data_IF_542923583486
#
_entry.id   IF_542923583486
#
_cell.length_a   1.000
_cell.length_b   1.000
_cell.length_c   1.000
_cell.angle_alpha   90.00
_cell.angle_beta   90.00
_cell.angle_gamma   90.00
#
_symmetry.space_group_name_H-M   'P 1'
#
loop_
_entity.id
_entity.type
_entity.pdbx_description
1 polymer ?
#
# COMPACT_ATOMS: atom_id res chain seq x y z
N UNK A 1 29.60 -3.76 -23.92
CA UNK A 1 28.47 -2.50 -24.01
C UNK A 1 28.89 -1.33 -24.18
N UNK A 2 28.89 -0.38 -25.59
CA UNK A 2 29.20 1.15 -25.36
C UNK A 2 28.03 1.53 -26.05
N UNK A 3 27.34 2.52 -25.81
CA UNK A 3 26.04 3.30 -25.96
C UNK A 3 26.70 4.53 -26.09
N UNK A 4 27.15 5.61 -27.44
CA UNK A 4 27.02 6.84 -27.23
C UNK A 4 26.02 7.31 -28.67
N UNK A 5 25.23 8.01 -28.81
CA UNK A 5 25.37 9.40 -28.06
C UNK A 5 24.00 9.82 -27.27
N UNK A 6 24.09 9.86 -25.70
CA UNK A 6 22.82 10.47 -25.17
C UNK A 6 23.10 12.19 -24.98
N UNK A 7 22.18 12.60 -25.00
CA UNK A 7 21.68 13.62 -23.61
C UNK A 7 22.46 13.29 -22.53
N UNK A 8 23.53 13.99 -21.45
CA UNK A 8 24.12 13.27 -20.88
C UNK A 8 23.17 12.76 -19.19
N UNK A 9 23.79 11.59 -19.80
CA UNK A 9 23.38 10.83 -18.57
C UNK A 9 22.96 11.32 -17.04
N UNK A 10 21.84 11.58 -16.77
CA UNK A 10 21.26 11.93 -15.55
C UNK A 10 21.95 12.16 -14.21
N UNK A 11 22.61 13.05 -13.89
CA UNK A 11 23.87 13.06 -12.70
C UNK A 11 22.93 12.57 -11.36
N UNK A 12 23.47 11.52 -10.85
CA UNK A 12 22.86 10.24 -9.60
C UNK A 12 23.49 9.05 -9.54
N UNK A 13 22.79 8.68 -8.54
CA UNK A 13 23.18 7.27 -8.39
C UNK A 13 22.26 6.43 -7.96
N UNK A 14 22.17 5.06 -8.59
CA UNK A 14 21.79 4.14 -8.87
C UNK A 14 21.93 2.97 -7.27
N UNK A 15 20.62 2.99 -6.55
CA UNK A 15 20.59 1.87 -5.53
C UNK A 15 19.86 0.66 -5.35
N UNK A 16 20.60 -0.21 -5.34
CA UNK A 16 19.96 -1.97 -5.52
C UNK A 16 18.72 -1.81 -4.29
N UNK A 17 17.75 -2.72 -4.05
CA UNK A 17 16.35 -2.87 -3.39
C UNK A 17 17.22 -3.31 -1.89
N UNK A 18 16.65 -3.12 -1.17
CA UNK A 18 16.90 -3.39 0.41
C UNK A 18 17.19 -5.25 0.23
N UNK A 19 18.27 -5.64 0.41
CA UNK A 19 18.56 -7.39 0.46
C UNK A 19 17.59 -8.01 1.72
N UNK A 20 17.17 -7.33 2.45
CA UNK A 20 16.08 -8.19 3.56
C UNK A 20 14.73 -7.77 3.71
N UNK A 21 14.70 -7.37 1.28
CA UNK A 21 13.70 -7.45 1.26
C UNK A 21 12.52 -6.12 2.13
N UNK A 22 12.65 -5.90 2.80
CA UNK A 22 12.15 -3.93 3.46
C UNK A 22 11.63 -3.66 2.01
N UNK A 23 10.47 -2.73 2.12
CA UNK A 23 9.60 -2.03 1.49
C UNK A 23 10.56 -0.57 1.69
N UNK A 24 10.69 -0.07 -0.44
CA UNK A 24 10.89 1.38 -0.39
C UNK A 24 9.96 2.27 0.62
N UNK A 25 11.05 3.48 1.17
CA UNK A 25 9.90 4.27 1.90
C UNK A 25 10.29 6.07 1.61
N UNK A 26 9.21 6.49 1.19
CA UNK A 26 9.72 8.12 0.77
C UNK A 26 9.60 8.71 2.36
N UNK A 27 9.59 9.22 3.13
CA UNK A 27 9.95 9.66 3.96
C UNK A 27 8.75 10.96 4.36
N UNK A 28 8.92 11.96 3.58
CA UNK A 28 8.60 13.46 3.16
C UNK A 28 7.13 13.56 2.49
N UNK A 29 6.70 11.74 1.82
CA UNK A 29 5.30 11.77 1.72
C UNK A 29 4.47 10.77 2.54
N UNK A 30 5.46 10.16 3.80
CA UNK A 30 5.00 8.33 3.97
C UNK A 30 4.58 7.70 3.17
N UNK A 31 5.36 7.49 1.84
CA UNK A 31 4.41 6.51 1.23
C UNK A 31 5.29 5.42 1.35
N UNK A 32 5.04 4.45 0.98
CA UNK A 32 5.84 2.86 1.34
C UNK A 32 4.97 2.24 -0.06
N UNK A 33 6.33 1.68 -0.33
CA UNK A 33 6.05 0.86 -1.71
C UNK A 33 6.88 -0.36 -1.56
N UNK A 34 6.08 -1.67 -2.14
CA UNK A 34 6.71 -3.29 -1.35
C UNK A 34 7.02 -3.73 -2.45
N UNK A 35 7.80 -4.21 -2.30
CA UNK A 35 9.07 -4.85 -2.81
C UNK A 35 8.63 -5.47 -4.08
N UNK A 36 7.17 -6.37 -3.91
CA UNK A 36 6.68 -6.27 -5.14
C UNK A 36 5.55 -5.75 -5.34
N UNK A 37 4.96 -5.19 -6.80
CA UNK A 37 3.79 -4.12 -7.32
C UNK A 37 3.17 -5.08 -8.30
N UNK A 38 1.95 -5.74 -7.55
CA UNK A 38 1.37 -7.28 -8.36
C UNK A 38 2.82 -7.83 -8.87
N UNK A 39 2.62 -8.23 -10.29
CA UNK A 39 3.61 -8.71 -10.83
C UNK A 39 5.29 -7.94 -11.13
N UNK A 40 5.01 -6.64 -10.77
CA UNK A 40 6.33 -5.90 -10.81
C UNK A 40 7.44 -6.59 -9.26
N UNK A 41 8.28 -6.47 -9.78
CA UNK A 41 9.85 -6.26 -8.71
C UNK A 41 10.36 -4.98 -8.42
N UNK A 42 10.08 -4.77 -7.36
CA UNK A 42 10.89 -3.23 -7.21
C UNK A 42 12.65 -3.65 -7.28
N UNK A 43 12.99 -2.89 -8.55
CA UNK A 43 14.09 -3.03 -9.31
C UNK A 43 15.68 -2.07 -8.70
N UNK A 44 15.43 -1.27 -8.44
CA UNK A 44 15.62 -0.06 -7.14
C UNK A 44 15.24 1.45 -7.32
N UNK A 45 16.16 2.31 -6.98
CA UNK A 45 15.94 3.42 -6.84
C UNK A 45 17.20 4.21 -7.16
N UNK A 46 16.98 5.48 -8.20
CA UNK A 46 17.64 6.64 -8.65
C UNK A 46 17.92 7.55 -8.04
N UNK A 47 18.61 8.30 -7.74
CA UNK A 47 18.91 9.32 -6.51
C UNK A 47 19.11 10.67 -7.09
N UNK A 48 18.96 11.79 -7.72
CA UNK A 48 19.66 12.93 -8.45
C UNK A 48 20.27 13.69 -7.85
N UNK A 49 21.54 13.94 -8.59
CA UNK A 49 22.58 14.88 -7.48
C UNK A 49 22.02 16.23 -7.41
N UNK A 50 21.40 16.86 -8.54
CA UNK A 50 20.73 17.64 -8.17
C UNK A 50 19.42 18.39 -8.04
N UNK A 51 18.17 19.03 -7.40
CA UNK A 51 17.08 18.84 -7.14
C UNK A 51 15.74 18.18 -6.51
N UNK A 52 17.14 17.26 -5.91
CA UNK A 52 16.50 16.61 -4.76
C UNK A 52 15.67 15.40 -5.16
N UNK A 53 15.63 15.23 -6.41
CA UNK A 53 14.40 14.29 -7.38
C UNK A 53 14.84 12.76 -6.56
N UNK A 54 13.99 11.86 -6.76
CA UNK A 54 14.42 10.64 -6.35
C UNK A 54 13.42 9.61 -7.63
N UNK A 55 13.56 8.70 -8.04
CA UNK A 55 12.94 7.65 -8.97
C UNK A 55 13.04 6.31 -8.19
N UNK A 56 12.08 5.54 -8.25
CA UNK A 56 11.70 3.86 -8.32
C UNK A 56 11.46 3.43 -9.38
N UNK A 57 11.96 2.10 -9.89
CA UNK A 57 11.69 1.21 -10.86
C UNK A 57 11.09 0.16 -10.50
N UNK A 58 10.08 -0.45 -10.57
CA UNK A 58 9.61 -1.71 -10.80
C UNK A 58 9.68 -2.53 -12.30
N UNK A 59 9.89 -3.61 -12.29
CA UNK A 59 9.97 -4.57 -13.65
C UNK A 59 9.06 -5.85 -13.30
N UNK A 60 8.72 -6.24 -14.85
CA UNK A 60 8.35 -7.57 -14.69
C UNK A 60 8.39 -7.98 -15.95
N UNK A 61 9.22 -8.87 -15.65
CA UNK A 61 9.74 -10.01 -16.95
C UNK A 61 8.51 -10.57 -17.41
N UNK A 62 7.59 -11.26 -17.24
CA UNK A 62 6.38 -12.02 -17.44
C UNK A 62 5.75 -11.31 -18.30
N UNK A 63 5.39 -9.60 -17.99
CA UNK A 63 4.91 -8.64 -18.87
C UNK A 63 5.68 -8.01 -19.83
N UNK A 64 6.94 -8.29 -19.15
CA UNK A 64 8.11 -7.98 -20.35
C UNK A 64 7.28 -6.09 -20.15
N UNK A 65 7.03 -5.50 -18.92
CA UNK A 65 6.83 -4.56 -18.29
C UNK A 65 7.66 -4.00 -17.69
N UNK A 66 7.41 -2.04 -17.34
CA UNK A 66 8.54 -1.48 -16.45
C UNK A 66 7.33 -0.12 -16.14
N UNK A 67 7.51 -0.23 -14.82
CA UNK A 67 7.20 1.12 -13.98
C UNK A 67 8.26 2.08 -13.31
N UNK A 68 8.44 3.21 -13.59
CA UNK A 68 9.55 3.97 -13.08
C UNK A 68 8.45 5.47 -12.20
N UNK A 69 8.79 5.48 -11.34
CA UNK A 69 7.82 6.31 -10.06
C UNK A 69 8.69 7.23 -9.58
N UNK A 70 8.62 8.72 -10.22
CA UNK A 70 9.41 9.75 -10.06
C UNK A 70 8.98 10.70 -9.01
N UNK A 71 9.73 11.34 -8.11
CA UNK A 71 9.40 12.32 -6.87
C UNK A 71 10.21 13.28 -7.12
N UNK A 72 9.70 14.60 -7.48
CA UNK A 72 10.38 15.40 -7.28
C UNK A 72 9.57 16.80 -6.14
N UNK A 73 10.71 17.45 -5.85
CA UNK A 73 10.01 18.34 -5.00
C UNK A 73 9.91 19.80 -5.62
N UNK A 74 8.71 20.16 -5.14
CA UNK A 74 8.64 21.84 -5.14
C UNK A 74 8.69 22.62 -4.75
N UNK A 75 8.90 24.02 -5.07
CA UNK A 75 9.67 24.84 -4.31
C UNK A 75 8.44 25.18 -2.91
N UNK A 76 7.16 25.45 -3.51
CA UNK A 76 6.21 26.07 -3.19
C UNK A 76 5.27 24.89 -2.37
N UNK A 77 4.95 25.38 -0.68
CA UNK A 77 4.23 24.17 -0.10
C UNK A 77 2.77 24.51 0.09
N UNK A 78 2.21 25.59 -0.32
CA UNK A 78 0.80 26.76 -0.35
C UNK A 78 0.06 26.81 -1.42
N UNK A 79 -0.02 25.72 -2.09
CA UNK A 79 -0.54 25.79 -3.54
C UNK A 79 -2.39 26.00 -3.46
N UNK A 80 -2.77 27.17 -4.30
CA UNK A 80 -4.12 26.61 -4.71
C UNK A 80 -4.32 25.63 -5.32
N UNK A 81 -5.67 24.82 -5.54
CA UNK A 81 -5.92 23.70 -6.83
C UNK A 81 -5.56 23.98 -8.22
N UNK A 82 -5.91 25.00 -8.44
CA UNK A 82 -5.82 25.31 -9.85
C UNK A 82 -4.05 26.10 -10.14
N UNK A 83 -3.21 26.07 -9.10
CA UNK A 83 -1.87 26.04 -9.15
C UNK A 83 -1.54 24.58 -9.39
N UNK A 84 -2.36 23.80 -8.00
CA UNK A 84 -1.80 22.23 -8.57
C UNK A 84 -2.49 21.87 -9.90
N UNK A 85 -3.32 21.87 -9.94
CA UNK A 85 -3.32 21.19 -11.77
C UNK A 85 -2.86 21.80 -13.29
N UNK A 86 -2.56 23.22 -13.00
CA UNK A 86 -1.33 23.72 -13.37
C UNK A 86 -0.70 23.17 -13.68
N UNK A 87 0.12 22.98 -12.91
CA UNK A 87 1.57 22.26 -12.37
C UNK A 87 1.62 20.79 -12.62
N UNK A 88 0.30 19.43 -12.53
CA UNK A 88 0.36 18.49 -13.12
C UNK A 88 0.36 18.38 -14.83
N UNK A 89 -0.14 19.62 -15.33
CA UNK A 89 -0.15 19.28 -16.65
C UNK A 89 0.91 19.97 -17.61
N UNK A 90 1.55 20.85 -16.35
CA UNK A 90 2.70 21.22 -17.20
C UNK A 90 3.88 19.78 -17.44
N UNK A 91 4.24 19.63 -16.20
CA UNK A 91 4.42 18.69 -16.30
C UNK A 91 4.23 17.08 -17.38
N UNK A 92 2.94 17.24 -17.41
CA UNK A 92 2.21 16.36 -18.69
C UNK A 92 2.89 16.33 -19.96
N UNK A 93 2.95 17.92 -20.12
CA UNK A 93 3.48 18.53 -21.22
C UNK A 93 5.33 18.29 -21.33
N UNK A 94 5.96 17.94 -20.16
CA UNK A 94 7.48 18.11 -20.19
C UNK A 94 7.42 16.39 -20.45
N UNK A 95 6.87 15.38 -20.45
CA UNK A 95 6.83 13.50 -20.27
C UNK A 95 6.44 13.80 -21.90
N UNK A 96 5.56 14.37 -22.52
CA UNK A 96 5.45 14.90 -23.77
C UNK A 96 6.69 15.39 -24.91
N UNK A 97 6.93 16.28 -24.38
CA UNK A 97 8.28 17.27 -25.13
C UNK A 97 9.37 15.62 -25.27
N UNK A 98 9.75 15.13 -23.79
CA UNK A 98 10.82 14.11 -23.49
C UNK A 98 10.51 12.72 -24.90
N UNK A 99 9.12 12.34 -24.82
CA UNK A 99 8.39 11.15 -25.83
C UNK A 99 9.02 11.98 -27.27
N UNK A 100 8.88 12.92 -27.79
CA UNK A 100 9.09 13.23 -29.11
C UNK A 100 10.66 13.77 -28.95
N UNK A 101 11.19 14.13 -28.15
CA UNK A 101 12.68 14.32 -28.16
C UNK A 101 13.52 12.73 -28.46
N UNK A 102 12.76 12.02 -27.58
CA UNK A 102 13.16 10.51 -27.87
C UNK A 102 12.45 9.96 -29.33
N UNK A 103 11.80 10.27 -30.23
CA UNK A 103 11.36 10.09 -31.15
C UNK A 103 12.32 10.54 -32.26
N UNK A 104 12.99 11.56 -32.20
CA UNK A 104 13.96 12.72 -32.93
C UNK A 104 15.19 12.24 -33.17
N UNK A 105 15.49 11.59 -32.03
CA UNK A 105 17.05 10.70 -31.49
C UNK A 105 16.48 9.48 -32.23
N UNK A 106 15.25 8.91 -33.02
CA UNK A 106 15.17 7.95 -33.45
C UNK A 106 14.97 6.28 -32.72
N UNK A 107 15.07 6.80 -31.46
CA UNK A 107 14.60 5.23 -29.96
C UNK A 107 13.42 4.96 -30.22
N UNK A 108 12.48 5.98 -30.59
CA UNK A 108 10.63 5.85 -30.77
C UNK A 108 10.87 6.38 -31.73
N UNK A 109 9.07 5.21 -33.02
CA UNK A 109 8.74 5.86 -34.29
C UNK A 109 7.54 5.54 -33.76
N UNK A 110 6.62 6.49 -34.57
CA UNK A 110 5.06 6.32 -34.46
C UNK A 110 4.40 6.93 -33.23
N UNK A 111 4.97 7.88 -32.77
CA UNK A 111 4.55 8.43 -31.21
C UNK A 111 2.84 8.90 -31.63
N UNK A 112 2.13 8.20 -30.86
CA UNK A 112 0.63 9.04 -30.55
C UNK A 112 0.54 8.90 -29.41
N UNK A 113 0.35 10.89 -29.43
CA UNK A 113 -0.53 10.98 -27.67
C UNK A 113 -1.50 11.16 -27.96
N UNK A 114 -1.97 10.27 -26.67
CA UNK A 114 -3.58 10.02 -26.46
C UNK A 114 -4.43 11.43 -25.83
N UNK A 115 -5.48 11.35 -25.76
CA UNK A 115 -6.27 12.36 -24.75
C UNK A 115 -5.45 12.74 -23.61
N UNK A 116 -6.01 13.45 -23.01
CA UNK A 116 -5.82 13.90 -21.27
C UNK A 116 -6.97 13.69 -20.54
N UNK A 117 -6.73 12.40 -19.47
CA UNK A 117 -7.79 12.58 -18.28
C UNK A 117 -7.23 13.87 -17.62
N UNK A 118 -8.29 14.46 -16.72
CA UNK A 118 -8.10 14.72 -15.57
C UNK A 118 -9.24 14.46 -14.59
N UNK A 119 -8.85 14.28 -13.39
CA UNK A 119 -9.23 13.96 -12.16
C UNK A 119 -8.65 14.19 -10.88
N UNK A 120 -8.83 12.92 -9.66
CA UNK A 120 -8.22 13.23 -8.81
C UNK A 120 -8.97 12.09 -7.46
N UNK A 121 -7.58 11.96 -7.13
CA UNK A 121 -7.45 10.56 -6.42
C UNK A 121 -8.25 11.40 -4.56
N UNK A 122 -9.92 10.55 -4.30
CA UNK A 122 -9.71 10.67 -2.91
C UNK A 122 -9.39 10.36 -1.87
N UNK A 123 -9.36 10.97 -1.43
CA UNK A 123 -8.78 10.45 0.37
C UNK A 123 -9.84 10.40 1.21
N UNK A 124 -9.30 9.45 2.36
CA UNK A 124 -10.34 9.31 3.31
C UNK A 124 -11.05 10.65 4.37
N UNK A 125 -9.68 11.32 4.65
CA UNK A 125 -10.10 12.95 5.59
C UNK A 125 -9.23 14.35 4.97
N UNK A 126 -8.90 14.21 3.79
CA UNK A 126 -8.09 15.35 3.10
C UNK A 126 -8.70 15.74 1.78
N UNK A 127 -8.51 16.82 1.11
CA UNK A 127 -8.72 17.16 -0.17
C UNK A 127 -8.51 16.28 -1.38
N UNK A 128 -9.10 15.83 -2.15
CA UNK A 128 -8.42 15.05 -3.18
C UNK A 128 -7.39 15.87 -4.11
N UNK A 129 -6.23 14.56 -4.09
CA UNK A 129 -4.85 14.60 -4.76
C UNK A 129 -5.68 14.43 -6.42
N UNK A 130 -5.29 16.04 -6.93
CA UNK A 130 -5.21 16.57 -8.22
C UNK A 130 -4.35 15.16 -9.00
N UNK A 131 -4.99 14.72 -10.25
CA UNK A 131 -4.19 13.77 -10.97
C UNK A 131 -4.74 14.54 -13.04
N UNK A 132 -3.36 14.34 -13.27
CA UNK A 132 -3.69 14.55 -14.49
C UNK A 132 -3.30 12.50 -15.16
N UNK A 133 -3.61 12.53 -16.20
CA UNK A 133 -3.34 10.84 -16.50
C UNK A 133 -3.26 10.98 -18.16
N UNK A 134 -2.56 9.75 -18.96
CA UNK A 134 -2.65 9.90 -20.59
C UNK A 134 -1.88 8.62 -20.99
N UNK A 135 -2.43 8.08 -21.97
CA UNK A 135 -2.15 7.08 -22.73
C UNK A 135 -0.90 7.39 -24.30
N UNK A 136 0.42 7.10 -24.22
CA UNK A 136 0.75 7.41 -25.35
C UNK A 136 1.33 5.84 -26.17
N UNK A 137 0.85 5.66 -27.88
CA UNK A 137 1.58 4.85 -28.12
C UNK A 137 2.57 5.04 -28.77
N UNK A 138 3.16 3.98 -28.96
CA UNK A 138 4.70 4.34 -29.82
C UNK A 138 5.62 2.75 -30.35
N UNK A 139 6.51 2.55 -31.23
CA UNK A 139 6.98 1.88 -31.45
C UNK A 139 9.14 1.96 -31.02
N UNK A 140 9.39 1.04 -30.65
CA UNK A 140 10.70 0.74 -29.55
C UNK A 140 11.19 0.42 -31.35
N UNK A 141 12.39 1.02 -30.93
CA UNK A 141 13.58 0.18 -32.01
C UNK A 141 14.59 -0.01 -31.09
N UNK A 142 14.89 -1.33 -31.60
CA UNK A 142 16.10 -2.29 -30.97
C UNK A 142 16.95 -2.50 -32.18
N UNK A 143 17.98 -2.65 -31.99
CA UNK A 143 19.06 -3.74 -32.21
C UNK A 143 18.89 -5.04 -31.65
N UNK A 144 18.49 -5.88 -32.46
CA UNK A 144 18.96 -7.40 -31.95
C UNK A 144 20.03 -7.73 -31.34
N UNK A 145 20.84 -8.72 -31.06
CA UNK A 145 22.14 -9.11 -30.20
C UNK A 145 22.76 -9.65 -31.80
N UNK A 146 21.92 -9.84 -33.13
CA UNK A 146 22.43 -9.96 -34.23
C UNK A 146 22.24 -8.73 -35.57
N UNK A 147 22.56 -7.61 -34.63
CA UNK A 147 22.35 -6.47 -35.17
C UNK A 147 20.80 -6.39 -35.70
N UNK A 148 20.53 -6.95 -36.19
CA UNK A 148 19.14 -6.92 -36.51
C UNK A 148 18.10 -5.49 -35.80
N UNK A 149 17.63 -4.64 -36.85
CA UNK A 149 16.34 -4.02 -36.02
C UNK A 149 14.88 -4.70 -35.94
N UNK A 150 14.77 -4.88 -34.27
CA UNK A 150 13.45 -5.15 -34.35
C UNK A 150 12.68 -4.07 -33.53
N UNK A 151 11.60 -4.28 -33.95
CA UNK A 151 10.39 -2.83 -33.94
C UNK A 151 9.45 -3.50 -32.80
N UNK A 152 9.14 -3.06 -31.94
CA UNK A 152 8.63 -3.16 -30.80
C UNK A 152 7.19 -2.31 -30.51
N UNK A 153 5.99 -2.75 -30.60
CA UNK A 153 4.94 -1.59 -30.43
C UNK A 153 4.89 -1.80 -28.80
N UNK A 154 4.46 -0.52 -28.03
CA UNK A 154 4.93 -0.18 -26.80
C UNK A 154 3.28 0.56 -26.42
N UNK A 155 2.62 0.54 -25.47
CA UNK A 155 1.88 2.06 -24.71
C UNK A 155 2.52 2.46 -23.83
N UNK A 156 2.83 3.95 -23.24
CA UNK A 156 3.14 3.83 -21.95
C UNK A 156 1.74 4.69 -21.58
N UNK A 157 1.38 4.48 -19.73
CA UNK A 157 0.34 4.99 -19.42
C UNK A 157 1.36 6.00 -18.44
N UNK A 158 1.21 7.41 -18.40
CA UNK A 158 1.51 8.39 -17.27
C UNK A 158 0.76 8.98 -16.22
N UNK A 159 0.60 8.69 -15.25
CA UNK A 159 0.07 9.42 -14.49
C UNK A 159 0.77 10.45 -13.51
N UNK A 160 0.10 11.43 -12.77
CA UNK A 160 0.66 12.74 -12.56
C UNK A 160 0.16 13.31 -11.57
N UNK A 161 0.56 13.04 -10.07
CA UNK A 161 0.13 13.83 -9.08
C UNK A 161 0.73 14.95 -8.30
N UNK A 162 -0.21 15.88 -7.45
CA UNK A 162 0.56 16.80 -6.26
C UNK A 162 0.33 16.23 -5.21
N UNK A 163 1.46 15.65 -4.66
CA UNK A 163 1.17 14.99 -3.14
C UNK A 163 2.35 15.93 -2.34
N UNK A 164 1.56 16.44 -1.45
CA UNK A 164 2.29 17.44 -0.49
C UNK A 164 3.17 18.58 -1.12
N UNK A 165 4.47 18.57 -0.81
CA UNK A 165 5.59 19.07 -1.71
C UNK A 165 5.92 18.46 -2.62
N UNK A 166 5.32 17.66 -3.52
CA UNK A 166 6.22 16.58 -4.43
C UNK A 166 5.08 16.66 -5.75
N UNK A 167 5.83 16.78 -7.18
CA UNK A 167 5.32 16.69 -8.20
C UNK A 167 5.86 14.76 -7.96
N UNK A 168 4.31 13.41 -8.32
CA UNK A 168 4.82 12.35 -8.30
C UNK A 168 4.42 12.46 -9.89
N UNK A 169 5.57 11.49 -10.85
CA UNK A 169 5.09 11.13 -12.17
C UNK A 169 5.13 9.43 -11.94
N UNK A 170 4.32 8.93 -12.52
CA UNK A 170 4.27 7.03 -12.65
C UNK A 170 4.30 7.25 -14.04
N UNK A 171 4.99 6.53 -14.50
CA UNK A 171 5.02 5.62 -15.72
C UNK A 171 5.22 4.12 -16.16
N UNK A 172 3.93 4.03 -16.63
CA UNK A 172 4.07 2.48 -16.81
C UNK A 172 4.48 2.00 -18.14
N UNK A 173 4.88 1.92 -18.55
CA UNK A 173 5.55 1.07 -19.88
C UNK A 173 4.84 -0.80 -20.24
N UNK A 174 4.36 -0.96 -21.34
CA UNK A 174 4.56 -2.49 -22.02
C UNK A 174 4.72 -2.52 -23.02
N UNK A 175 4.76 -3.49 -23.91
CA UNK A 175 4.41 -3.86 -25.27
C UNK A 175 3.08 -4.19 -25.41
N UNK A 176 2.47 -3.85 -26.75
CA UNK A 176 1.00 -4.25 -27.13
C UNK A 176 0.89 -5.85 -27.11
N UNK A 177 0.36 -6.42 -26.78
CA UNK A 177 -0.36 -7.95 -26.88
C UNK A 177 -1.97 -7.65 -27.69
N UNK A 178 -1.98 -9.07 -28.48
CA UNK A 178 -3.06 -9.17 -29.25
C UNK A 178 -4.23 -9.06 -27.89
N UNK A 179 -4.21 -9.63 -26.63
CA UNK A 179 -5.54 -10.45 -25.99
C UNK A 179 -5.92 -8.84 -25.57
N UNK A 180 -5.42 -7.83 -24.92
CA UNK A 180 -5.95 -6.45 -24.31
C UNK A 180 -5.44 -5.26 -24.76
N UNK A 181 -4.46 -5.57 -25.68
CA UNK A 181 -3.52 -4.04 -25.91
C UNK A 181 -3.19 -3.66 -24.63
N UNK A 182 -3.00 -4.25 -23.33
CA UNK A 182 -2.05 -3.67 -21.95
C UNK A 182 -2.73 -2.82 -21.12
N UNK A 183 -4.06 -2.91 -21.84
CA UNK A 183 -5.31 -1.80 -20.87
C UNK A 183 -6.12 -2.38 -19.64
N UNK A 184 -5.96 -3.78 -19.70
CA UNK A 184 -6.17 -4.42 -18.30
C UNK A 184 -5.19 -4.40 -16.72
N UNK A 185 -3.78 -4.57 -17.46
CA UNK A 185 -2.81 -4.28 -16.72
C UNK A 185 -2.17 -2.85 -16.15
N UNK A 186 -2.69 -2.36 -17.24
CA UNK A 186 -2.22 -0.31 -16.67
C UNK A 186 -3.46 0.03 -15.57
N UNK A 187 -4.82 -0.37 -16.02
CA UNK A 187 -5.65 -0.02 -14.84
C UNK A 187 -4.97 -0.80 -13.67
N UNK A 188 -4.87 -2.01 -13.71
CA UNK A 188 -4.60 -2.72 -12.46
C UNK A 188 -3.15 -2.42 -11.58
N UNK A 189 -2.33 -1.98 -12.04
CA UNK A 189 -1.11 -1.36 -11.70
C UNK A 189 -1.08 0.48 -11.32
N UNK A 190 -2.50 0.91 -11.84
CA UNK A 190 -2.61 2.44 -11.49
C UNK A 190 -3.55 2.22 -9.99
N UNK A 191 -4.46 1.05 -10.09
CA UNK A 191 -5.20 1.25 -8.69
C UNK A 191 -4.00 0.54 -7.70
N UNK A 192 -3.08 -0.76 -8.13
CA UNK A 192 -2.13 -0.57 -6.88
C UNK A 192 -1.27 0.50 -6.29
N UNK A 193 -0.74 1.40 -7.32
CA UNK A 193 -0.45 2.95 -7.00
C UNK A 193 -1.26 3.60 -6.25
N UNK A 194 -2.93 3.80 -6.43
CA UNK A 194 -3.25 4.30 -5.58
C UNK A 194 -3.87 3.78 -4.32
N UNK A 195 -3.55 2.93 -4.11
CA UNK A 195 -3.79 2.10 -3.05
C UNK A 195 -2.35 2.62 -1.68
N UNK A 196 -1.57 2.63 -2.64
CA UNK A 196 -0.36 3.14 -1.59
C UNK A 196 -0.14 4.46 -1.50
N UNK A 197 -1.03 5.60 -2.32
CA UNK A 197 -1.05 6.92 -1.99
C UNK A 197 -2.01 7.15 -1.15
N UNK A 198 -3.03 6.27 -1.03
CA UNK A 198 -4.45 6.24 -0.21
C UNK A 198 -4.02 5.72 1.26
N UNK A 199 -2.92 4.96 1.68
CA UNK A 199 -2.87 4.61 2.69
C UNK A 199 -2.48 5.12 4.09
N UNK A 200 -1.75 6.41 3.41
CA UNK A 200 -1.21 6.90 4.79
C UNK A 200 -2.13 7.46 5.64
N UNK A 201 -3.27 8.70 5.05
CA UNK A 201 -4.12 9.32 5.56
C UNK A 201 -5.49 8.02 5.77
N UNK A 202 -5.85 6.89 5.10
CA UNK A 202 -6.16 6.02 5.58
C UNK A 202 -5.79 5.27 6.83
N UNK A 203 -4.34 5.06 6.86
CA UNK A 203 -3.97 4.77 8.06
C UNK A 203 -4.33 5.34 9.51
N UNK A 204 -3.98 6.52 9.25
CA UNK A 204 -4.22 7.92 10.47
C UNK A 204 -5.68 7.79 10.67
N UNK A 205 -6.51 7.25 9.89
CA UNK A 205 -8.14 7.04 10.42
C UNK A 205 -8.68 6.03 11.06
N UNK A 206 -7.83 4.76 10.48
CA UNK A 206 -8.34 3.54 11.21
C UNK A 206 -7.37 3.79 12.71
N UNK A 207 -6.59 4.00 13.10
CA UNK A 207 -6.02 4.12 14.17
C UNK A 207 -7.39 5.13 15.36
N UNK A 208 -7.95 5.91 14.47
CA UNK A 208 -8.41 7.11 15.47
C UNK A 208 -9.62 6.02 15.77
N UNK A 209 -10.16 5.34 14.85
CA UNK A 209 -11.51 4.29 14.86
C UNK A 209 -11.10 2.86 16.02
N UNK A 210 -9.73 2.59 15.76
CA UNK A 210 -9.47 1.91 17.07
C UNK A 210 -9.09 2.25 18.43
N UNK A 211 -8.90 3.78 18.28
CA UNK A 211 -8.53 4.64 19.52
C UNK A 211 -10.53 4.43 20.23
N UNK A 212 -11.22 4.87 19.59
CA UNK A 212 -12.89 4.95 19.80
C UNK A 212 -13.33 3.65 20.60
N UNK A 213 -13.04 2.83 20.17
CA UNK A 213 -13.04 1.09 19.91
C UNK A 213 -12.60 0.69 21.29
N UNK A 214 -11.34 1.33 21.52
CA UNK A 214 -10.98 0.90 23.08
C UNK A 214 -11.06 1.46 24.08
N UNK A 215 -11.69 2.98 24.12
CA UNK A 215 -12.40 3.38 25.04
C UNK A 215 -14.07 2.91 25.11
N UNK A 216 -14.16 3.09 24.47
CA UNK A 216 -16.02 2.57 24.37
C UNK A 216 -16.38 1.10 23.25
N UNK A 217 -16.15 0.09 23.65
CA UNK A 217 -16.35 -1.37 22.88
C UNK A 217 -17.72 -1.58 22.55
N UNK A 218 -18.79 -1.04 23.48
CA UNK A 218 -20.11 -1.50 23.11
C UNK A 218 -20.69 -0.39 22.49
N UNK A 219 -20.67 0.62 22.48
CA UNK A 219 -21.02 1.72 21.54
C UNK A 219 -21.73 1.20 20.53
N UNK A 220 -22.65 1.62 19.71
CA UNK A 220 -23.27 1.95 18.05
C UNK A 220 -22.35 2.46 17.02
N UNK A 221 -21.41 3.47 17.71
CA UNK A 221 -20.55 3.82 16.76
C UNK A 221 -18.96 3.36 16.67
N UNK A 222 -18.80 2.35 18.19
CA UNK A 222 -17.62 1.55 17.55
C UNK A 222 -18.15 0.17 17.06
N UNK A 223 -19.03 -0.33 17.34
CA UNK A 223 -19.68 -1.30 15.96
C UNK A 223 -19.36 -1.07 14.94
N UNK A 224 -19.88 -0.05 13.99
CA UNK A 224 -19.36 0.69 12.61
C UNK A 224 -18.10 1.06 12.79
N UNK A 225 -17.20 1.57 13.55
CA UNK A 225 -15.66 1.64 13.51
C UNK A 225 -15.17 0.26 13.79
N UNK A 226 -15.45 -1.03 13.93
CA UNK A 226 -15.03 -2.13 14.06
C UNK A 226 -15.19 -2.66 12.69
N UNK A 227 -16.21 -2.85 11.77
CA UNK A 227 -16.30 -3.30 10.44
C UNK A 227 -15.19 -2.15 9.53
N UNK A 228 -14.63 -1.20 9.78
CA UNK A 228 -14.01 -0.29 9.00
C UNK A 228 -12.88 -0.69 8.82
N UNK A 229 -12.78 -1.01 10.61
CA UNK A 229 -10.65 -0.97 10.82
C UNK A 229 -10.74 -2.76 10.22
N UNK A 230 -11.48 -3.69 10.53
CA UNK A 230 -11.35 -4.91 10.16
C UNK A 230 -11.58 -5.46 8.77
N UNK A 231 -11.96 -4.28 7.45
CA UNK A 231 -11.94 -4.08 6.03
C UNK A 231 -10.89 -3.96 5.83
N UNK A 232 -9.95 -3.07 6.59
CA UNK A 232 -8.49 -2.28 6.56
C UNK A 232 -7.77 -3.61 6.80
N UNK A 233 -7.54 -4.09 7.89
CA UNK A 233 -6.68 -4.99 8.10
C UNK A 233 -7.02 -6.23 6.95
N UNK A 234 -8.36 -6.91 6.50
CA UNK A 234 -8.26 -7.85 5.69
C UNK A 234 -7.21 -7.29 4.49
N UNK A 235 -7.10 -5.69 4.21
CA UNK A 235 -6.30 -5.33 2.91
C UNK A 235 -4.43 -5.13 3.00
N UNK A 236 -4.45 -4.99 4.62
CA UNK A 236 -3.10 -5.34 5.11
C UNK A 236 -2.26 -6.07 5.60
N UNK A 237 -1.37 -6.65 4.70
CA UNK A 237 -1.05 -7.79 5.30
C UNK A 237 1.00 -7.81 6.21
N UNK A 238 1.13 -6.42 6.27
CA UNK A 238 2.51 -6.25 6.66
C UNK A 238 2.34 -6.22 8.02
N UNK A 239 1.41 -6.50 8.46
CA UNK A 239 0.52 -6.29 10.01
C UNK A 239 1.31 -7.27 10.81
N UNK A 240 2.17 -7.50 12.16
CA UNK A 240 2.06 -8.59 12.80
C UNK A 240 1.32 -9.30 13.11
N UNK A 241 -0.37 -9.19 12.94
CA UNK A 241 -1.19 -9.36 13.80
C UNK A 241 -1.38 -11.11 13.57
N UNK A 242 -1.27 -11.93 14.68
CA UNK A 242 -1.90 -13.29 14.50
C UNK A 242 -2.97 -13.55 15.44
N UNK A 243 -4.37 -14.65 15.33
CA UNK A 243 -4.66 -15.59 16.03
C UNK A 243 -4.21 -16.50 15.99
N UNK A 244 -4.34 -17.24 17.45
CA UNK A 244 -4.01 -18.74 17.73
C UNK A 244 -5.28 -19.50 17.20
N UNK A 245 -5.47 -20.22 16.75
CA UNK A 245 -6.71 -21.11 16.24
C UNK A 245 -7.23 -21.42 17.12
N UNK A 246 -6.03 -22.44 17.86
CA UNK A 246 -6.29 -23.34 19.59
C UNK A 246 -5.42 -22.23 20.37
N UNK A 247 -6.78 -21.79 21.86
CA UNK A 247 -7.72 -23.00 21.95
C UNK A 247 -9.06 -21.08 21.54
N UNK A 248 -8.41 -20.50 20.99
CA UNK A 248 -9.40 -19.54 20.60
C UNK A 248 -10.42 -19.68 19.99
N UNK A 249 -10.71 -20.56 18.72
CA UNK A 249 -11.19 -20.80 18.36
C UNK A 249 -13.13 -21.63 18.82
N UNK A 250 -12.25 -22.71 19.75
CA UNK A 250 -13.30 -24.08 20.31
C UNK A 250 -14.02 -22.19 21.07
N UNK A 251 -13.53 -21.51 22.26
CA UNK A 251 -14.17 -20.45 23.12
C UNK A 251 -15.11 -19.36 21.64
N UNK A 252 -15.06 -19.27 21.27
CA UNK A 252 -15.44 -18.65 19.82
C UNK A 252 -16.76 -19.16 19.12
N UNK A 253 -16.99 -20.70 19.02
CA UNK A 253 -17.82 -21.47 19.00
C UNK A 253 -18.74 -21.95 19.94
N UNK A 254 -18.39 -22.07 21.38
CA UNK A 254 -18.72 -22.05 22.56
C UNK A 254 -19.89 -20.77 22.52
N UNK A 255 -18.91 -19.85 22.29
CA UNK A 255 -19.93 -18.30 22.85
C UNK A 255 -20.76 -17.87 21.71
N UNK A 256 -20.94 -18.32 20.60
CA UNK A 256 -21.58 -18.30 19.19
C UNK A 256 -22.93 -19.73 19.96
N UNK A 257 -22.53 -20.16 20.16
CA UNK A 257 -23.39 -21.44 20.52
C UNK A 257 -24.48 -21.02 21.56
N UNK A 258 -24.06 -19.99 22.42
CA UNK A 258 -24.91 -19.86 24.19
C UNK A 258 -25.25 -18.80 24.20
N UNK A 259 -24.59 -17.51 23.19
CA UNK A 259 -25.13 -16.00 23.19
C UNK A 259 -24.72 -15.70 22.16
N UNK A 260 -25.38 -16.05 20.56
CA UNK A 260 -24.80 -15.20 20.01
C UNK A 260 -24.54 -14.15 19.62
N UNK A 261 -23.66 -13.77 18.63
CA UNK A 261 -23.02 -12.19 18.84
C UNK A 261 -21.83 -11.73 19.14
N UNK A 262 -21.49 -12.99 20.60
CA UNK A 262 -20.73 -12.37 20.99
C UNK A 262 -19.23 -13.17 20.61
N UNK A 263 -19.09 -13.75 20.29
CA UNK A 263 -18.02 -14.20 19.48
C UNK A 263 -17.34 -13.17 18.27
N UNK A 264 -18.03 -12.56 17.53
CA UNK A 264 -18.34 -11.66 16.95
C UNK A 264 -17.42 -10.47 17.69
N UNK A 265 -18.30 -10.02 18.84
CA UNK A 265 -17.31 -8.87 19.81
C UNK A 265 -16.14 -9.24 20.11
N UNK A 266 -15.81 -10.90 20.28
CA UNK A 266 -14.94 -11.03 21.25
C UNK A 266 -13.38 -11.09 19.91
N UNK A 267 -13.97 -11.35 18.78
CA UNK A 267 -12.70 -11.67 17.91
C UNK A 267 -12.22 -10.30 17.34
N UNK A 268 -13.29 -9.19 17.29
CA UNK A 268 -13.27 -7.97 17.19
C UNK A 268 -12.18 -7.15 18.14
N UNK A 269 -12.60 -7.71 19.54
CA UNK A 269 -11.52 -7.11 20.57
C UNK A 269 -10.00 -7.47 20.55
N UNK A 270 -10.01 -9.12 19.93
CA UNK A 270 -8.71 -9.29 20.00
C UNK A 270 -8.03 -8.86 18.65
N UNK A 271 -8.65 -8.75 17.87
CA UNK A 271 -8.52 -7.93 16.15
C UNK A 271 -7.66 -6.72 16.69
N UNK A 272 -8.02 -5.69 17.28
CA UNK A 272 -8.52 -4.27 17.29
C UNK A 272 -7.15 -4.05 18.49
N UNK A 273 -7.30 -5.02 19.64
CA UNK A 273 -6.36 -5.00 20.57
C UNK A 273 -4.53 -4.94 19.44
N UNK A 274 -4.87 -5.70 18.73
CA UNK A 274 -3.43 -6.09 18.14
C UNK A 274 -2.84 -5.01 17.17
N UNK A 275 -4.36 -4.65 16.52
CA UNK A 275 -3.66 -4.01 15.49
C UNK A 275 -3.36 -2.01 16.13
N UNK A 276 -3.67 -2.22 17.40
CA UNK A 276 -3.29 -1.12 18.25
C UNK A 276 -1.75 -0.96 18.21
N UNK A 277 -0.85 -2.18 18.93
CA UNK A 277 0.10 -1.95 18.95
C UNK A 277 1.24 -2.36 17.51
N UNK A 278 0.56 -3.20 16.83
CA UNK A 278 0.89 -3.23 15.06
C UNK A 278 1.48 -1.87 14.84
N UNK A 279 0.01 -0.89 14.61
CA UNK A 279 0.20 0.30 13.74
C UNK A 279 1.56 1.34 14.67
N UNK A 280 1.57 1.03 16.21
CA UNK A 280 3.00 1.95 16.81
C UNK A 280 4.02 0.84 16.75
N UNK A 281 4.54 -0.09 15.81
CA UNK A 281 5.55 -0.44 15.09
C UNK A 281 5.75 -1.72 16.37
N UNK A 282 4.99 -2.30 17.38
CA UNK A 282 5.14 -3.64 18.44
C UNK A 282 5.12 -4.97 17.21
N UNK A 283 5.92 -5.87 18.03
CA UNK A 283 6.45 -6.88 16.76
C UNK A 283 5.40 -8.46 17.26
N UNK A 284 5.34 -9.38 16.37
CA UNK A 284 3.88 -10.20 16.81
C UNK A 284 3.60 -10.96 18.35
N UNK A 285 4.56 -10.86 19.15
CA UNK A 285 4.10 -11.01 20.67
C UNK A 285 3.44 -9.81 21.10
N UNK A 286 4.07 -8.36 21.12
CA UNK A 286 3.72 -7.68 21.68
C UNK A 286 2.25 -7.55 21.34
N UNK A 287 1.77 -7.34 20.01
CA UNK A 287 0.83 -7.57 19.52
C UNK A 287 -0.10 -8.86 19.92
N UNK A 288 0.12 -9.88 20.26
CA UNK A 288 -0.58 -10.94 20.69
C UNK A 288 -1.45 -10.92 22.20
N UNK A 289 -0.26 -10.59 22.91
CA UNK A 289 -0.72 -10.04 24.48
C UNK A 289 -1.86 -8.48 24.60
N UNK A 290 -1.15 -7.74 23.64
CA UNK A 290 -2.36 -6.96 23.66
C UNK A 290 -4.00 -7.09 23.01
N UNK A 291 -3.62 -7.82 21.79
CA UNK A 291 -5.27 -8.92 21.52
C UNK A 291 -5.94 -9.89 22.64
N UNK A 292 -4.98 -10.15 23.15
CA UNK A 292 -5.33 -10.92 24.34
C UNK A 292 -5.75 -10.40 25.75
N UNK A 293 -4.77 -9.05 26.07
CA UNK A 293 -5.74 -8.52 26.86
C UNK A 293 -6.61 -7.45 26.77
N UNK A 294 -7.27 -6.92 25.21
CA UNK A 294 -8.28 -6.32 25.22
C UNK A 294 -9.68 -7.62 24.82
N UNK A 295 -9.28 -8.79 24.27
CA UNK A 295 -10.25 -9.95 24.73
C UNK A 295 -10.51 -9.82 25.91
N UNK A 296 -10.22 -10.17 27.01
CA UNK A 296 -10.23 -10.27 28.41
C UNK A 296 -10.71 -9.11 29.00
N UNK A 297 -10.80 -8.00 28.89
CA UNK A 297 -11.54 -6.77 29.10
C UNK A 297 -12.83 -7.04 28.96
N UNK A 298 -13.19 -7.39 27.01
CA UNK A 298 -14.71 -7.30 26.28
C UNK A 298 -15.48 -8.81 27.04
N UNK A 299 -14.47 -9.57 27.20
CA UNK A 299 -14.95 -10.96 27.81
C UNK A 299 -15.95 -10.60 29.28
N UNK A 300 -15.08 -10.48 30.07
CA UNK A 300 -15.22 -9.91 31.30
C UNK A 300 -17.31 -8.43 30.99
N UNK A 301 -17.00 -7.45 30.36
CA UNK A 301 -18.20 -7.22 30.20
C UNK A 301 -19.62 -7.75 29.57
N UNK A 302 -18.93 -8.85 29.14
CA UNK A 302 -19.93 -9.86 27.88
C UNK A 302 -20.62 -10.96 29.28
N UNK A 303 -19.72 -11.30 29.92
CA UNK A 303 -19.80 -12.16 31.26
C UNK A 303 -21.07 -11.61 31.96
N UNK A 304 -20.71 -9.92 32.06
CA UNK A 304 -21.46 -9.45 33.39
C UNK A 304 -23.57 -9.36 32.34
N UNK A 305 -23.25 -9.52 31.10
CA UNK A 305 -24.33 -9.74 30.30
C UNK A 305 -24.92 -11.37 30.35
N UNK A 306 -24.32 -11.49 29.61
CA UNK A 306 -24.03 -13.08 29.28
C UNK A 306 -23.69 -14.05 30.14
N UNK A 307 -24.30 -14.59 31.74
CA UNK A 307 -23.26 -15.64 32.25
C UNK A 307 -22.91 -16.96 31.63
N UNK A 308 -23.99 -17.38 31.25
CA UNK A 308 -23.76 -18.51 29.89
C UNK A 308 -22.28 -18.62 29.31
N UNK A 309 -21.69 -17.95 29.09
CA UNK A 309 -20.67 -18.07 28.39
C UNK A 309 -19.71 -18.08 28.94
N UNK A 310 -19.05 -18.92 30.24
CA UNK A 310 -18.14 -19.06 31.07
C UNK A 310 -17.65 -20.43 30.77
N UNK A 311 -16.16 -20.20 30.44
CA UNK A 311 -16.01 -21.38 30.48
C UNK A 311 -14.64 -21.22 31.43
N UNK A 312 -13.94 -22.46 31.84
CA UNK A 312 -13.09 -22.69 33.14
C UNK A 312 -11.57 -22.40 32.28
N UNK A 313 -11.62 -22.37 31.42
CA UNK A 313 -10.20 -22.41 30.41
C UNK A 313 -9.88 -21.01 30.24
N UNK A 314 -10.84 -20.20 29.92
CA UNK A 314 -10.98 -18.49 29.70
C UNK A 314 -10.54 -17.73 30.97
N UNK A 315 -11.22 -18.66 32.38
CA UNK A 315 -10.94 -17.87 33.59
C UNK A 315 -9.34 -17.78 34.32
N UNK A 316 -8.91 -18.72 33.48
CA UNK A 316 -7.16 -19.30 33.94
C UNK A 316 -6.50 -17.87 32.93
N UNK A 317 -7.20 -17.94 31.72
CA UNK A 317 -6.39 -16.84 30.64
C UNK A 317 -6.48 -15.69 31.34
N UNK A 318 -7.90 -15.14 31.57
CA UNK A 318 -7.96 -13.44 31.87
C UNK A 318 -7.32 -13.63 33.79
N UNK A 319 -6.82 -14.12 34.06
CA UNK A 319 -5.54 -13.81 35.09
C UNK A 319 -3.63 -13.70 34.50
N UNK A 320 -4.10 -14.62 33.38
CA UNK A 320 -2.78 -14.19 32.73
C UNK A 320 -3.02 -12.94 31.81
N UNK A 321 -4.07 -12.46 31.69
CA UNK A 321 -4.43 -11.43 30.49
C UNK A 321 -4.14 -10.29 31.53
N UNK A 322 -5.07 -10.38 32.61
CA UNK A 322 -4.49 -8.84 33.21
C UNK A 322 -3.16 -8.66 33.79
N UNK A 323 -1.97 -9.64 34.15
CA UNK A 323 -0.52 -9.02 33.93
C UNK A 323 0.20 -8.74 32.78
N UNK A 324 -0.88 -8.50 31.60
CA UNK A 324 -0.46 -8.59 30.04
C UNK A 324 0.84 -9.34 29.27
N UNK A 325 0.56 -11.41 30.14
CA UNK A 325 1.18 -12.08 29.99
C UNK A 325 0.17 -12.98 28.92
N UNK A 326 -1.01 -12.46 28.32
CA UNK A 326 -2.51 -13.63 27.72
C UNK A 326 -1.65 -13.63 26.69
N UNK A 327 -0.63 -13.26 26.00
CA UNK A 327 -0.13 -14.25 25.12
C UNK A 327 0.92 -14.75 25.45
N UNK A 328 1.83 -14.88 26.18
CA UNK A 328 2.66 -16.11 26.56
C UNK A 328 1.71 -17.42 27.28
N UNK A 329 0.49 -17.00 27.57
CA UNK A 329 -0.28 -18.11 27.98
C UNK A 329 -0.84 -19.06 26.91
N UNK A 330 -1.65 -18.28 26.10
CA UNK A 330 -2.10 -18.86 24.57
C UNK A 330 -1.27 -19.11 23.88
N UNK A 331 0.07 -19.13 23.89
CA UNK A 331 1.21 -19.93 22.65
C UNK A 331 1.80 -20.91 23.89
N UNK A 332 1.47 -20.76 25.26
CA UNK A 332 1.66 -22.20 25.88
C UNK A 332 0.67 -23.01 26.07
N UNK A 333 -0.36 -22.82 25.81
CA UNK A 333 -1.70 -23.30 25.59
C UNK A 333 -1.65 -24.38 24.25
N UNK A 334 -1.95 -23.70 23.20
CA UNK A 334 -1.78 -24.04 22.19
C UNK A 334 -0.65 -24.81 21.84
N UNK A 335 0.49 -25.21 22.57
CA UNK A 335 1.72 -25.79 22.01
C UNK A 335 1.38 -26.66 23.36
N UNK A 336 0.78 -26.94 24.03
CA UNK A 336 0.68 -28.20 24.84
C UNK A 336 -0.75 -29.07 24.66
N UNK A 337 -1.45 -29.10 23.43
CA UNK A 337 -1.89 -29.41 22.74
C UNK A 337 -3.23 -30.96 23.50
N UNK A 338 -3.98 -30.38 24.51
CA UNK A 338 -4.86 -30.96 24.90
C UNK A 338 -6.09 -31.16 24.66
#
# INVERSE_FOLDING_TARGET
>A
MAWAALAAPPQGSWIAPDATGKPWFHEPTGLTFPTMLGTHRLAGEFRYEQGGGRFIRYESLDERSRADIFFFPIPSKNLTMEEKQRLILQEMDNVVKDLDAMTKEGRYRKLKIGEIGVGGIELWDKEAIPMAARICEMTRVAKSDLGVEEEVPLKQWTGIILLDSYVITIRQMRPVTPADNGEAGFQAFAQMVAKIIKDPPLRKGVIGLIDRYLADPFSDDSVHATAAVLAYLKTTTDLPINIPEYPIQGWLEHCKKVAPGTEEQLLSAFMLGSAKVAFAGGDAAACLNAGATQFAKVYRQLLAKHPEITLPQIDAFLAAATESKGGEWLLRYSSSGK
#
